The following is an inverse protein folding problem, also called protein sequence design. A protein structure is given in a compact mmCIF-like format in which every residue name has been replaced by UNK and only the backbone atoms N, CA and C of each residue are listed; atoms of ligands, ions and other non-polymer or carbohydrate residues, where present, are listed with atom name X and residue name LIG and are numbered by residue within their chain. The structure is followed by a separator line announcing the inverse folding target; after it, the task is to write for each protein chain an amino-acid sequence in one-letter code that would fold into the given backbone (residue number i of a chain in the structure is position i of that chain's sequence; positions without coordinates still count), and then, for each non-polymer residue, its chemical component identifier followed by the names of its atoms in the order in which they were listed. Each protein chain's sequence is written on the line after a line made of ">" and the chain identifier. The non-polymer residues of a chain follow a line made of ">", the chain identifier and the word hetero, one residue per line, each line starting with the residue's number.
data_IF_957497736690
#
_entry.id   IF_957497736690
#
_cell.length_a   1.000
_cell.length_b   1.000
_cell.length_c   1.000
_cell.angle_alpha   90.00
_cell.angle_beta   90.00
_cell.angle_gamma   90.00
#
_symmetry.space_group_name_H-M   'P 1'
#
loop_
_entity.id
_entity.type
_entity.pdbx_description
1 polymer ?
#
# COMPACT_ATOMS: atom_id res chain seq x y z
N UNK A 1 19.30 -47.82 10.04
CA UNK A 1 19.69 -46.16 10.33
C UNK A 1 20.52 -46.22 11.37
N UNK A 2 21.64 -45.48 11.47
CA UNK A 2 22.44 -45.04 12.74
C UNK A 2 22.57 -44.19 13.48
N UNK A 3 22.65 -44.00 14.64
CA UNK A 3 23.35 -42.67 15.62
C UNK A 3 24.42 -42.90 16.45
N UNK A 4 25.66 -42.27 16.15
CA UNK A 4 26.93 -42.40 16.54
C UNK A 4 27.57 -43.92 16.51
N UNK A 5 27.46 -44.28 15.18
CA UNK A 5 28.01 -45.06 14.91
C UNK A 5 26.93 -46.87 15.35
N UNK A 6 25.90 -46.50 15.79
CA UNK A 6 25.08 -47.89 16.29
C UNK A 6 24.23 -48.08 15.53
N UNK A 7 23.80 -49.21 15.29
CA UNK A 7 22.49 -49.30 14.21
C UNK A 7 21.05 -49.35 15.29
N UNK A 8 20.36 -48.30 14.79
CA UNK A 8 19.10 -47.79 15.27
C UNK A 8 18.13 -49.01 15.26
N UNK A 9 18.13 -49.35 13.97
CA UNK A 9 17.52 -50.08 13.18
C UNK A 9 18.11 -50.96 12.06
N UNK A 10 17.49 -52.19 11.38
CA UNK A 10 17.91 -52.78 10.22
C UNK A 10 16.96 -53.53 9.35
N UNK A 11 16.84 -53.86 8.49
CA UNK A 11 15.74 -54.31 7.91
C UNK A 11 16.31 -55.92 8.02
N UNK A 12 17.00 -56.68 8.89
CA UNK A 12 17.94 -57.79 9.20
C UNK A 12 18.31 -58.87 8.34
N UNK A 13 18.06 -58.35 6.73
CA UNK A 13 18.21 -58.57 5.50
C UNK A 13 19.91 -58.92 5.14
N UNK A 14 20.65 -58.73 5.69
CA UNK A 14 22.25 -59.02 5.15
C UNK A 14 22.50 -60.44 4.93
N UNK A 15 23.00 -60.86 4.10
CA UNK A 15 23.25 -62.08 3.70
C UNK A 15 23.03 -62.72 2.67
N UNK A 16 21.97 -61.48 1.71
CA UNK A 16 21.17 -61.93 1.07
C UNK A 16 21.70 -61.68 -0.35
N UNK A 17 22.61 -61.70 -1.00
CA UNK A 17 23.17 -61.20 -2.54
C UNK A 17 22.03 -61.36 -3.53
N UNK A 18 22.14 -59.63 -4.34
CA UNK A 18 21.29 -59.88 -5.28
C UNK A 18 19.85 -59.47 -4.97
N UNK A 19 19.66 -59.24 -3.67
CA UNK A 19 18.45 -58.78 -3.27
C UNK A 19 17.57 -57.29 -3.74
N UNK A 20 16.76 -56.66 -3.88
CA UNK A 20 16.58 -55.55 -4.06
C UNK A 20 15.94 -54.90 -3.27
N UNK A 21 15.60 -53.35 -3.22
CA UNK A 21 14.58 -52.72 -1.93
C UNK A 21 13.51 -51.89 -3.63
N UNK A 22 12.26 -51.94 -2.98
CA UNK A 22 11.28 -51.95 -4.09
C UNK A 22 10.40 -50.61 -2.89
N UNK A 23 9.28 -49.86 -3.71
CA UNK A 23 8.23 -49.41 -3.37
C UNK A 23 7.07 -49.62 -3.93
N UNK A 24 6.19 -50.32 -3.49
CA UNK A 24 4.86 -51.17 -3.92
C UNK A 24 3.89 -49.88 -4.32
N UNK A 25 3.26 -49.86 -5.58
CA UNK A 25 1.97 -49.21 -5.89
C UNK A 25 1.10 -48.88 -4.43
N UNK A 26 0.64 -49.96 -3.86
CA UNK A 26 0.18 -49.70 -2.70
C UNK A 26 0.90 -48.82 -1.26
N UNK A 27 1.91 -48.27 -0.96
CA UNK A 27 2.87 -47.61 -0.58
C UNK A 27 3.86 -48.59 0.71
N UNK A 28 3.68 -49.71 0.31
CA UNK A 28 4.20 -50.82 1.11
C UNK A 28 5.78 -50.57 0.33
N UNK A 29 6.77 -50.94 1.64
CA UNK A 29 8.63 -50.59 1.39
C UNK A 29 8.82 -52.37 1.72
N UNK A 30 9.43 -53.15 0.63
CA UNK A 30 9.91 -54.05 0.56
C UNK A 30 11.13 -54.56 0.12
N UNK A 31 11.95 -55.23 0.55
CA UNK A 31 12.97 -55.91 0.19
C UNK A 31 13.20 -57.60 -0.46
N UNK A 32 13.05 -57.35 -1.58
CA UNK A 32 13.13 -58.63 -2.40
C UNK A 32 14.00 -59.71 -2.61
N UNK A 33 14.44 -60.82 -2.19
CA UNK A 33 15.58 -61.76 -2.28
C UNK A 33 15.61 -61.92 -3.90
N UNK A 34 16.93 -62.19 -4.69
CA UNK A 34 16.96 -62.02 -5.84
C UNK A 34 16.22 -62.98 -6.53
N UNK A 35 15.48 -64.05 -5.92
CA UNK A 35 14.67 -64.98 -6.32
C UNK A 35 13.21 -64.45 -6.25
N UNK A 36 13.15 -62.66 -6.32
CA UNK A 36 12.08 -62.30 -6.10
C UNK A 36 10.63 -62.63 -4.94
N UNK A 37 11.40 -63.26 -3.77
CA UNK A 37 10.67 -64.06 -2.55
C UNK A 37 10.72 -62.29 -1.93
N UNK A 38 9.69 -61.83 -1.04
CA UNK A 38 9.63 -60.71 0.12
C UNK A 38 10.48 -61.15 1.39
N UNK A 39 11.77 -60.12 1.28
CA UNK A 39 12.60 -60.99 2.77
C UNK A 39 12.52 -59.89 3.75
N UNK A 40 11.85 -58.65 3.33
CA UNK A 40 10.93 -57.37 4.68
C UNK A 40 10.37 -56.82 4.23
N UNK A 41 9.29 -56.57 4.60
CA UNK A 41 7.85 -55.65 3.83
C UNK A 41 7.93 -54.61 5.35
N UNK A 42 7.45 -53.40 5.29
CA UNK A 42 7.08 -52.97 6.07
C UNK A 42 5.63 -52.69 6.75
N UNK A 43 4.44 -53.72 6.21
CA UNK A 43 3.06 -53.94 6.11
C UNK A 43 2.22 -52.53 6.18
N UNK A 44 2.97 -51.44 5.19
CA UNK A 44 1.89 -50.26 4.93
C UNK A 44 1.37 -50.33 3.78
N UNK A 45 0.80 -51.27 2.76
CA UNK A 45 -0.37 -52.02 1.90
C UNK A 45 -1.02 -51.29 2.00
N UNK A 46 -1.79 -50.64 3.39
CA UNK A 46 -3.46 -49.98 3.50
C UNK A 46 -3.61 -48.68 3.66
N UNK A 47 -2.35 -47.92 3.56
CA UNK A 47 -2.07 -46.31 3.95
C UNK A 47 -3.17 -45.87 4.93
N UNK A 48 -2.89 -46.48 5.77
CA UNK A 48 -4.21 -46.21 7.42
C UNK A 48 -3.56 -45.57 8.47
N UNK A 49 -2.26 -46.10 8.36
CA UNK A 49 -1.41 -45.28 9.53
C UNK A 49 -0.42 -44.08 8.23
N UNK A 50 -0.53 -42.80 8.71
CA UNK A 50 0.73 -41.60 8.03
C UNK A 50 1.76 -42.81 8.85
N UNK A 51 2.91 -43.42 7.94
CA UNK A 51 3.99 -43.66 8.53
C UNK A 51 4.69 -42.34 8.48
N UNK A 52 5.29 -41.99 10.03
CA UNK A 52 5.80 -41.21 10.85
C UNK A 52 7.08 -40.73 9.65
N UNK A 53 7.23 -41.26 8.70
CA UNK A 53 8.02 -41.25 7.50
C UNK A 53 7.96 -40.05 6.79
N UNK A 54 8.49 -39.06 7.54
CA UNK A 54 8.52 -37.58 5.98
C UNK A 54 6.73 -37.41 5.68
N UNK A 55 5.87 -37.37 5.93
CA UNK A 55 4.58 -36.19 5.65
C UNK A 55 4.97 -35.22 5.68
N UNK A 56 4.75 -34.40 4.92
CA UNK A 56 4.78 -33.54 4.44
C UNK A 56 4.70 -31.93 5.85
N UNK A 57 3.52 -32.61 6.75
CA UNK A 57 3.18 -32.01 8.21
C UNK A 57 4.30 -32.54 8.85
N UNK A 58 5.40 -33.11 8.66
CA UNK A 58 6.28 -33.70 9.90
C UNK A 58 7.70 -33.26 9.29
N UNK A 59 7.98 -32.91 8.01
CA UNK A 59 8.87 -31.97 6.79
C UNK A 59 9.22 -30.81 7.46
N UNK A 60 7.69 -30.03 7.39
CA UNK A 60 7.18 -28.61 7.97
C UNK A 60 7.93 -28.23 9.39
N UNK A 61 7.38 -29.57 10.04
CA UNK A 61 7.62 -29.05 11.68
C UNK A 61 9.11 -29.73 11.50
N UNK A 62 9.88 -30.21 11.12
CA UNK A 62 10.92 -30.33 11.75
C UNK A 62 11.98 -28.85 10.75
N UNK A 63 11.09 -28.41 9.71
CA UNK A 63 11.98 -27.23 9.52
C UNK A 63 11.78 -26.23 10.21
N UNK A 64 10.21 -26.18 10.85
CA UNK A 64 10.16 -24.96 11.88
C UNK A 64 10.94 -24.85 13.17
N UNK A 65 11.39 -26.19 13.79
CA UNK A 65 11.72 -26.38 14.91
C UNK A 65 13.53 -26.30 14.80
N UNK A 66 13.86 -26.91 13.83
CA UNK A 66 15.41 -26.39 13.35
C UNK A 66 15.46 -25.24 13.78
N UNK A 67 14.62 -23.85 13.14
CA UNK A 67 14.94 -22.33 12.93
C UNK A 67 13.87 -21.84 14.02
N UNK A 68 13.49 -21.65 14.97
CA UNK A 68 12.54 -21.64 16.11
C UNK A 68 12.51 -20.11 16.35
N UNK A 69 13.20 -18.96 16.21
CA UNK A 69 13.18 -17.99 16.01
C UNK A 69 12.83 -17.27 14.54
N UNK A 70 11.98 -17.86 13.81
CA UNK A 70 11.57 -17.41 12.40
C UNK A 70 10.80 -16.26 12.46
N UNK A 71 11.31 -14.65 11.89
CA UNK A 71 10.36 -13.92 12.26
C UNK A 71 9.37 -13.70 10.91
N UNK A 72 8.10 -13.87 11.06
CA UNK A 72 7.21 -14.25 9.92
C UNK A 72 6.47 -12.87 9.18
N UNK A 73 6.36 -12.83 7.68
CA UNK A 73 5.79 -11.72 7.30
C UNK A 73 5.42 -11.86 5.62
N UNK A 74 4.83 -11.53 4.94
CA UNK A 74 3.47 -11.30 4.12
C UNK A 74 4.93 -10.81 3.37
N UNK A 75 5.55 -11.01 1.79
CA UNK A 75 6.24 -11.16 1.02
C UNK A 75 5.05 -10.12 -0.06
N UNK A 76 5.06 -8.78 -0.04
CA UNK A 76 3.91 -8.14 -1.12
C UNK A 76 4.82 -7.45 -2.22
N UNK A 77 4.48 -7.67 -3.28
CA UNK A 77 4.87 -6.94 -4.36
C UNK A 77 4.57 -5.72 -4.03
N UNK A 78 5.45 -4.82 -4.53
CA UNK A 78 5.04 -3.22 -4.68
C UNK A 78 4.36 -2.70 -5.75
N UNK A 79 4.56 -3.15 -7.05
CA UNK A 79 3.90 -2.93 -8.36
C UNK A 79 2.61 -3.81 -8.58
N UNK A 80 2.56 -4.86 -8.14
CA UNK A 80 1.18 -5.41 -8.41
C UNK A 80 0.38 -5.81 -7.59
N UNK A 81 0.73 -5.20 -6.14
CA UNK A 81 -0.17 -5.73 -4.83
C UNK A 81 -0.19 -7.27 -4.32
N UNK A 82 0.45 -7.75 -5.10
CA UNK A 82 0.07 -9.37 -4.88
C UNK A 82 1.33 -10.16 -4.10
N UNK A 83 0.59 -11.06 -3.15
CA UNK A 83 1.39 -12.15 -2.15
C UNK A 83 2.43 -13.07 -2.93
N UNK A 84 3.16 -13.06 -2.41
CA UNK A 84 4.27 -14.21 -2.91
C UNK A 84 4.03 -15.74 -2.15
N UNK A 85 3.42 -16.31 -3.02
CA UNK A 85 3.05 -17.72 -2.51
C UNK A 85 3.38 -19.20 -2.43
N UNK A 86 3.39 -19.95 -1.71
CA UNK A 86 3.85 -21.10 -1.86
C UNK A 86 3.46 -22.47 -2.28
N UNK A 87 2.26 -22.17 -2.65
CA UNK A 87 1.31 -23.33 -2.85
C UNK A 87 0.97 -23.78 -4.28
N UNK A 88 2.09 -23.44 -5.02
CA UNK A 88 1.92 -23.66 -6.44
C UNK A 88 2.55 -24.96 -6.36
N UNK A 89 1.85 -25.87 -7.84
CA UNK A 89 2.47 -26.91 -7.78
C UNK A 89 3.48 -26.87 -8.13
N UNK A 90 4.36 -28.06 -7.87
CA UNK A 90 5.51 -28.87 -7.55
C UNK A 90 6.44 -27.75 -6.90
N UNK A 91 6.35 -26.99 -6.13
CA UNK A 91 6.83 -26.11 -4.97
C UNK A 91 7.23 -25.00 -5.97
N UNK A 92 6.76 -24.55 -6.84
CA UNK A 92 6.71 -23.31 -7.99
C UNK A 92 6.33 -22.21 -6.53
N UNK A 93 6.60 -21.12 -6.33
CA UNK A 93 5.95 -19.72 -5.88
C UNK A 93 5.63 -19.03 -6.84
N UNK A 94 4.86 -18.54 -6.99
CA UNK A 94 3.91 -17.58 -7.49
C UNK A 94 3.02 -16.23 -6.76
N UNK A 95 2.34 -15.35 -7.90
CA UNK A 95 1.97 -14.25 -7.14
C UNK A 95 0.62 -14.26 -7.16
N UNK A 96 -0.15 -14.44 -5.57
CA UNK A 96 -1.42 -14.52 -5.56
C UNK A 96 -2.16 -12.91 -5.14
N UNK A 97 -3.27 -12.88 -6.00
CA UNK A 97 -4.11 -12.07 -5.61
C UNK A 97 -4.98 -11.97 -4.09
N UNK A 98 -4.78 -10.72 -3.79
CA UNK A 98 -5.21 -10.68 -2.10
C UNK A 98 -4.58 -11.03 -1.08
N UNK A 99 -3.46 -10.64 -1.00
CA UNK A 99 -2.58 -10.68 0.73
C UNK A 99 -3.35 -10.78 1.64
N UNK A 100 -3.49 -12.09 2.79
CA UNK A 100 -4.24 -12.49 3.44
C UNK A 100 -3.26 -12.73 4.66
N UNK A 101 -2.68 -12.20 6.02
CA UNK A 101 -1.76 -12.61 6.75
C UNK A 101 -1.77 -13.52 7.90
N UNK A 102 -3.06 -14.27 7.50
CA UNK A 102 -4.00 -15.28 8.02
C UNK A 102 -3.57 -16.70 7.20
N UNK A 103 -2.98 -16.63 6.04
CA UNK A 103 -2.92 -17.50 5.18
C UNK A 103 -1.80 -18.02 5.44
N UNK A 104 -1.37 -19.13 6.07
CA UNK A 104 0.85 -19.56 6.40
C UNK A 104 0.99 -19.98 4.76
N UNK A 105 0.48 -19.99 3.34
CA UNK A 105 1.29 -20.22 2.56
C UNK A 105 1.64 -18.43 1.88
N UNK A 106 1.11 -17.64 2.11
CA UNK A 106 1.85 -16.09 2.21
C UNK A 106 2.71 -16.12 3.22
N UNK A 107 2.51 -16.23 4.84
CA UNK A 107 3.37 -16.23 5.58
C UNK A 107 5.16 -17.00 5.44
N UNK A 108 6.31 -15.81 4.75
CA UNK A 108 7.90 -16.15 5.30
C UNK A 108 8.25 -15.82 6.18
N UNK A 109 9.31 -16.95 6.76
CA UNK A 109 9.84 -16.44 8.05
C UNK A 109 11.28 -16.44 8.06
N UNK A 110 11.74 -15.12 8.37
CA UNK A 110 12.96 -14.89 7.95
C UNK A 110 13.84 -15.56 8.90
N UNK A 111 15.41 -16.21 9.25
CA UNK A 111 16.12 -16.76 9.53
C UNK A 111 17.31 -15.64 9.04
N UNK A 112 18.12 -14.87 10.21
CA UNK A 112 19.46 -14.31 9.87
C UNK A 112 20.62 -15.17 9.41
N UNK A 113 21.70 -15.07 8.45
CA UNK A 113 22.30 -15.95 8.61
C UNK A 113 23.48 -15.01 7.93
N UNK A 114 24.91 -14.39 8.77
CA UNK A 114 25.22 -13.45 8.45
C UNK A 114 24.89 -11.71 7.49
N UNK A 115 25.06 -11.68 6.57
CA UNK A 115 24.20 -10.31 5.95
C UNK A 115 23.40 -11.01 5.39
N UNK A 116 22.57 -12.21 5.21
CA UNK A 116 22.00 -12.63 4.41
C UNK A 116 20.61 -13.29 4.69
N UNK A 117 20.28 -13.54 4.46
CA UNK A 117 18.60 -14.17 4.84
C UNK A 117 18.06 -15.69 4.26
N UNK A 118 17.80 -16.42 5.17
CA UNK A 118 17.36 -17.87 4.73
C UNK A 118 15.84 -17.42 5.05
N UNK A 119 15.18 -18.01 3.69
CA UNK A 119 13.89 -17.50 3.81
C UNK A 119 13.01 -19.20 3.74
N UNK A 120 11.91 -19.08 4.81
CA UNK A 120 11.43 -20.46 4.83
C UNK A 120 9.84 -20.15 5.09
N UNK A 121 8.85 -20.70 4.41
CA UNK A 121 7.34 -20.64 4.39
C UNK A 121 6.77 -21.27 5.38
N UNK A 122 5.79 -20.95 6.16
CA UNK A 122 5.29 -20.79 7.07
C UNK A 122 4.32 -22.34 6.96
N UNK A 123 3.94 -22.53 5.81
CA UNK A 123 3.20 -23.90 5.68
C UNK A 123 3.37 -25.06 5.08
N UNK A 124 4.39 -25.02 4.39
CA UNK A 124 5.25 -25.95 3.41
C UNK A 124 6.44 -26.09 4.48
N UNK A 125 7.60 -25.06 5.23
CA UNK A 125 8.15 -25.34 5.92
C UNK A 125 9.66 -25.02 4.56
N UNK A 126 9.44 -24.82 3.83
CA UNK A 126 10.33 -24.96 2.69
C UNK A 126 11.46 -23.83 2.23
N UNK A 127 12.62 -23.88 2.70
CA UNK A 127 13.11 -22.87 1.60
C UNK A 127 12.73 -21.70 0.71
N UNK A 128 12.91 -20.30 0.02
CA UNK A 128 13.20 -19.95 -1.16
C UNK A 128 14.66 -20.38 -1.49
N UNK A 129 14.45 -21.10 -2.48
CA UNK A 129 15.41 -21.49 -3.41
C UNK A 129 15.48 -20.87 -5.30
N UNK A 130 16.71 -20.21 -5.18
CA UNK A 130 17.22 -19.47 -6.35
C UNK A 130 17.96 -20.42 -7.51
N UNK A 131 17.73 -21.52 -7.32
CA UNK A 131 18.42 -22.86 -8.18
C UNK A 131 18.08 -23.49 -9.62
N UNK A 132 16.20 -23.03 -9.73
CA UNK A 132 15.65 -23.59 -11.06
C UNK A 132 16.26 -23.36 -11.78
N UNK A 133 16.18 -23.91 -13.27
CA UNK A 133 16.12 -23.75 -13.95
C UNK A 133 17.66 -23.06 -14.92
N UNK A 134 18.69 -23.03 -14.21
CA UNK A 134 20.04 -22.43 -13.87
C UNK A 134 19.55 -20.59 -13.09
N UNK A 135 18.45 -20.84 -12.27
CA UNK A 135 18.50 -19.61 -11.57
C UNK A 135 17.79 -18.94 -11.94
N UNK A 136 16.99 -18.97 -12.91
CA UNK A 136 15.88 -18.33 -13.74
C UNK A 136 14.73 -18.31 -12.58
N UNK A 137 14.12 -19.50 -12.07
CA UNK A 137 12.90 -19.01 -11.34
C UNK A 137 13.08 -19.16 -9.81
N UNK A 138 12.28 -19.36 -9.43
CA UNK A 138 12.60 -19.01 -7.95
C UNK A 138 11.25 -20.49 -7.19
N UNK A 139 12.01 -21.63 -6.38
CA UNK A 139 10.82 -22.61 -5.73
C UNK A 139 11.29 -22.83 -4.31
N UNK A 140 10.13 -23.48 -3.79
CA UNK A 140 10.43 -24.07 -2.04
C UNK A 140 11.35 -25.23 -2.32
N UNK A 141 12.18 -25.41 -1.34
CA UNK A 141 13.17 -26.42 -1.32
C UNK A 141 13.14 -27.06 -0.16
N UNK A 142 12.58 -28.23 -0.18
CA UNK A 142 12.51 -29.19 1.14
C UNK A 142 13.47 -28.94 2.21
N UNK A 143 14.57 -29.04 2.20
CA UNK A 143 15.92 -28.91 3.34
C UNK A 143 16.09 -27.69 3.56
N UNK A 144 15.96 -26.47 4.31
CA UNK A 144 16.39 -25.47 4.70
C UNK A 144 17.80 -25.46 5.01
N UNK A 145 18.95 -24.53 4.67
CA UNK A 145 20.16 -24.93 4.69
C UNK A 145 20.75 -24.35 4.72
N UNK A 146 21.85 -23.52 6.20
CA UNK A 146 22.27 -22.23 6.06
C UNK A 146 23.27 -22.22 5.11
N UNK A 147 24.03 -23.30 5.07
CA UNK A 147 25.63 -23.18 4.21
C UNK A 147 25.22 -23.72 2.68
N UNK A 148 24.12 -23.68 2.24
CA UNK A 148 23.50 -23.43 0.70
C UNK A 148 23.63 -22.10 0.82
N UNK A 149 24.21 -21.58 -0.63
CA UNK A 149 24.04 -20.11 -1.11
C UNK A 149 22.92 -19.63 -1.87
N UNK A 150 22.16 -21.10 -2.20
CA UNK A 150 21.30 -20.72 -3.39
C UNK A 150 19.90 -20.78 -2.06
N UNK A 151 19.86 -20.96 -1.13
CA UNK A 151 18.44 -20.27 -0.20
C UNK A 151 19.20 -18.94 0.37
N UNK A 152 19.89 -18.52 0.33
CA UNK A 152 20.86 -17.31 0.96
C UNK A 152 20.32 -16.00 0.44
N UNK A 153 19.57 -15.41 0.63
CA UNK A 153 18.77 -13.66 -0.16
C UNK A 153 19.77 -13.01 0.55
N UNK A 154 20.11 -11.64 -0.14
CA UNK A 154 20.51 -10.26 0.59
C UNK A 154 19.02 -9.73 -0.02
N UNK A 155 18.87 -9.28 1.21
CA UNK A 155 17.45 -8.02 1.24
C UNK A 155 17.47 -6.60 1.63
N UNK A 156 18.05 -5.65 0.83
CA UNK A 156 18.20 -4.47 0.72
C UNK A 156 17.23 -3.68 0.64
N UNK A 157 17.05 -2.13 0.99
CA UNK A 157 16.04 -1.19 0.74
C UNK A 157 16.14 -0.77 -0.54
N UNK A 158 15.63 -0.74 -0.84
CA UNK A 158 14.97 -0.47 -2.87
C UNK A 158 13.51 0.34 -2.57
N UNK A 159 13.72 1.76 -3.23
CA UNK A 159 12.58 2.45 -3.33
C UNK A 159 11.49 2.67 -1.91
N UNK A 160 10.14 2.07 -2.15
CA UNK A 160 9.21 2.24 -0.96
C UNK A 160 9.13 0.84 -0.01
N UNK A 161 10.26 -0.21 -0.52
CA UNK A 161 10.36 -1.63 -0.05
C UNK A 161 11.78 -1.96 0.14
N UNK A 162 11.50 -3.34 -0.52
CA UNK A 162 12.93 -3.89 -0.06
C UNK A 162 13.40 -5.02 -2.08
N UNK A 163 14.27 -5.02 -1.87
CA UNK A 163 15.12 -6.02 -3.08
C UNK A 163 15.03 -7.31 -2.42
N UNK A 164 15.42 -8.43 -3.11
CA UNK A 164 15.10 -9.82 -2.92
C UNK A 164 16.68 -10.17 -3.45
N UNK A 165 17.69 -10.16 -3.26
CA UNK A 165 18.65 -10.66 -4.53
C UNK A 165 19.14 -11.93 -3.75
N UNK A 166 19.52 -13.14 -4.83
CA UNK A 166 19.96 -14.17 -4.37
C UNK A 166 21.64 -14.09 -4.06
N UNK A 167 21.67 -14.83 -3.02
CA UNK A 167 23.46 -14.79 -3.04
C UNK A 167 24.31 -15.47 -4.16
N UNK A 168 23.58 -16.69 -3.93
CA UNK A 168 24.21 -17.54 -5.11
C UNK A 168 24.34 -17.16 -6.41
N UNK A 169 23.05 -16.67 -7.05
CA UNK A 169 23.35 -16.05 -8.65
C UNK A 169 23.22 -14.41 -9.05
N UNK A 170 23.57 -13.50 -7.58
CA UNK A 170 23.24 -12.09 -7.82
C UNK A 170 21.69 -11.90 -8.32
N UNK A 171 20.94 -12.35 -8.59
CA UNK A 171 19.72 -12.55 -9.36
C UNK A 171 18.69 -11.74 -8.82
N UNK A 172 17.86 -10.68 -9.10
CA UNK A 172 16.88 -10.33 -7.91
C UNK A 172 15.27 -11.10 -8.28
N UNK A 173 14.46 -11.40 -7.15
CA UNK A 173 13.23 -11.68 -7.10
C UNK A 173 12.17 -10.86 -7.82
N UNK A 174 11.88 -11.07 -8.97
CA UNK A 174 11.37 -10.01 -9.80
C UNK A 174 9.13 -10.56 -9.96
N UNK A 175 8.60 -9.80 -9.52
CA UNK A 175 6.70 -9.85 -9.87
C UNK A 175 6.57 -9.42 -11.23
N UNK A 176 7.34 -9.14 -11.93
CA UNK A 176 7.01 -8.55 -12.99
C UNK A 176 6.86 -9.86 -14.51
N UNK A 177 6.91 -10.99 -14.19
CA UNK A 177 7.03 -12.58 -15.23
C UNK A 177 5.74 -12.74 -15.42
N UNK A 178 5.33 -13.61 -16.75
CA UNK A 178 4.49 -13.62 -17.33
C UNK A 178 3.50 -14.36 -17.04
N UNK A 179 2.14 -14.77 -17.49
CA UNK A 179 1.33 -16.06 -16.81
C UNK A 179 1.95 -17.23 -16.29
N UNK A 180 2.70 -17.77 -17.29
CA UNK A 180 3.30 -19.31 -16.71
C UNK A 180 4.10 -19.14 -15.47
N UNK A 181 4.81 -18.09 -15.37
CA UNK A 181 5.65 -17.69 -14.12
C UNK A 181 6.06 -16.18 -14.22
N UNK A 182 4.89 -16.00 -13.18
CA UNK A 182 4.75 -14.87 -12.39
C UNK A 182 5.71 -14.02 -12.23
N UNK A 183 6.31 -15.12 -11.48
CA UNK A 183 7.42 -14.62 -10.42
C UNK A 183 8.57 -15.40 -11.05
N UNK A 184 10.12 -14.09 -11.42
CA UNK A 184 11.00 -14.87 -11.79
C UNK A 184 12.38 -14.25 -11.14
N UNK A 185 13.48 -14.48 -11.56
CA UNK A 185 14.76 -14.24 -11.11
C UNK A 185 15.39 -13.51 -12.03
N UNK A 186 15.32 -12.09 -12.08
CA UNK A 186 15.72 -11.24 -12.75
C UNK A 186 17.40 -11.00 -12.92
N UNK A 187 17.94 -10.84 -14.23
CA UNK A 187 19.80 -11.08 -14.12
C UNK A 187 19.78 -10.31 -13.12
N UNK A 188 19.90 -8.96 -13.13
CA UNK A 188 20.33 -7.59 -12.96
C UNK A 188 19.18 -6.94 -11.79
N UNK A 189 19.53 -6.68 -10.46
CA UNK A 189 18.90 -5.79 -9.15
C UNK A 189 18.86 -4.27 -10.14
N UNK A 190 17.88 -3.61 -10.53
CA UNK A 190 17.62 -2.16 -10.57
C UNK A 190 16.55 -1.67 -9.18
N UNK A 191 17.73 -0.28 -9.28
CA UNK A 191 17.36 0.41 -8.47
C UNK A 191 16.01 1.09 -8.54
N UNK A 192 15.02 1.41 -7.51
CA UNK A 192 13.63 2.38 -8.20
C UNK A 192 12.63 1.16 -8.81
N UNK A 193 12.74 0.27 -9.77
CA UNK A 193 12.04 -0.74 -10.08
C UNK A 193 10.53 -1.19 -9.72
N UNK A 194 9.94 -0.92 -9.48
CA UNK A 194 8.38 -1.63 -8.73
C UNK A 194 8.48 -2.90 -8.78
N UNK A 195 9.21 -3.55 -9.75
CA UNK A 195 8.44 -4.93 -9.60
C UNK A 195 9.83 -6.00 -9.09
N UNK A 196 11.43 -5.36 -8.97
CA UNK A 196 11.89 -5.96 -8.08
C UNK A 196 11.86 -4.98 -6.13
N UNK A 197 10.24 -4.66 -6.08
CA UNK A 197 10.40 -3.91 -4.97
C UNK A 197 9.09 -4.72 -4.00
N UNK A 198 9.09 -5.02 -2.82
CA UNK A 198 8.77 -6.16 -1.69
C UNK A 198 8.39 -5.34 -0.95
N UNK A 199 7.06 -5.62 -0.46
CA UNK A 199 6.44 -4.45 1.05
C UNK A 199 6.89 -6.21 1.83
N UNK A 200 7.56 -5.94 3.22
CA UNK A 200 8.07 -7.26 4.30
C UNK A 200 8.02 -6.59 5.38
N UNK A 201 8.11 -7.52 6.43
CA UNK A 201 8.69 -7.15 7.69
C UNK A 201 9.90 -8.07 8.02
N UNK A 202 11.51 -7.71 8.53
CA UNK A 202 12.49 -8.26 8.91
C UNK A 202 12.45 -8.03 10.23
N UNK A 203 13.09 -9.30 10.81
CA UNK A 203 13.58 -9.27 12.12
C UNK A 203 14.40 -8.18 12.67
N UNK A 204 14.35 -7.27 13.48
CA UNK A 204 15.03 -5.79 14.03
C UNK A 204 14.14 -4.79 13.22
N UNK A 205 13.61 -4.83 12.37
CA UNK A 205 13.12 -3.85 11.61
C UNK A 205 14.00 -4.22 10.52
N UNK A 206 13.94 -3.77 9.00
CA UNK A 206 14.60 -3.65 7.85
C UNK A 206 14.93 -2.24 7.96
N UNK A 207 15.58 -2.12 6.61
CA UNK A 207 16.11 -0.41 6.33
C UNK A 207 14.97 0.81 6.26
N UNK A 208 15.16 1.46 7.87
CA UNK A 208 15.03 2.94 7.68
C UNK A 208 14.01 3.18 6.56
N UNK A 209 12.52 3.00 6.69
CA UNK A 209 11.95 3.59 7.16
C UNK A 209 11.98 4.12 8.62
N UNK A 210 11.63 5.20 9.28
CA UNK A 210 11.24 5.54 10.83
C UNK A 210 10.71 4.64 11.03
N UNK A 211 11.08 4.18 12.40
CA UNK A 211 10.46 3.59 13.40
C UNK A 211 8.82 3.47 12.61
N UNK A 212 8.68 2.16 12.42
CA UNK A 212 6.95 2.32 11.87
C UNK A 212 6.07 2.78 13.02
N UNK A 213 5.99 3.85 13.09
CA UNK A 213 5.08 4.29 14.22
C UNK A 213 4.36 3.64 14.09
N UNK A 214 3.18 2.82 15.91
CA UNK A 214 2.19 2.40 16.05
C UNK A 214 1.46 3.69 15.26
N UNK A 215 0.07 2.76 15.30
CA UNK A 215 -1.48 4.01 14.85
C UNK A 215 -1.08 4.91 15.92
N UNK A 216 -0.82 5.12 17.13
CA UNK A 216 -0.93 5.66 18.07
C UNK A 216 0.14 6.69 17.96
N UNK A 217 1.23 6.60 17.99
CA UNK A 217 2.56 7.52 17.61
C UNK A 217 1.80 8.61 16.10
N UNK A 218 2.07 7.83 15.01
CA UNK A 218 1.58 8.87 13.95
C UNK A 218 0.59 9.66 14.51
N UNK A 219 -0.68 9.48 15.28
CA UNK A 219 -1.96 10.29 15.67
C UNK A 219 -1.43 10.88 16.85
N UNK A 220 -0.17 11.31 16.97
CA UNK A 220 0.24 12.03 17.78
C UNK A 220 0.77 13.42 17.03
N UNK A 221 1.23 13.01 15.88
CA UNK A 221 1.53 13.67 14.64
C UNK A 221 0.77 15.08 14.83
N UNK A 222 1.21 16.30 14.26
CA UNK A 222 0.38 17.71 13.54
C UNK A 222 -0.38 17.37 12.66
N UNK A 223 0.83 17.29 11.58
CA UNK A 223 1.02 16.79 10.27
C UNK A 223 1.84 15.33 9.85
N UNK A 224 1.68 14.51 8.74
CA UNK A 224 2.50 13.69 8.48
C UNK A 224 3.00 13.38 7.14
N UNK A 225 4.07 13.17 6.51
CA UNK A 225 4.63 12.76 5.24
C UNK A 225 3.62 11.62 4.88
N UNK A 226 3.93 12.16 3.52
CA UNK A 226 3.30 11.09 2.22
C UNK A 226 3.59 9.78 2.99
N UNK A 227 4.13 9.39 3.35
CA UNK A 227 4.83 7.85 3.39
C UNK A 227 4.11 7.27 4.79
N UNK A 228 3.89 8.55 5.85
CA UNK A 228 3.55 8.18 7.24
C UNK A 228 1.82 8.33 6.65
N UNK A 229 1.77 8.78 6.19
CA UNK A 229 -0.23 9.16 5.62
C UNK A 229 -0.40 7.46 4.76
N UNK A 230 0.43 7.03 4.01
CA UNK A 230 0.33 5.34 3.16
C UNK A 230 0.10 4.60 4.59
N UNK A 231 1.47 4.52 5.23
CA UNK A 231 1.30 3.35 6.77
C UNK A 231 0.33 3.48 7.74
N UNK A 232 -0.46 5.07 8.01
CA UNK A 232 -1.51 5.28 8.89
C UNK A 232 -2.50 4.78 8.11
N UNK A 233 -2.70 4.91 6.79
CA UNK A 233 -4.41 4.35 6.17
C UNK A 233 -4.16 2.45 5.81
N UNK A 234 -2.97 2.70 6.02
CA UNK A 234 -2.82 0.60 6.34
C UNK A 234 -3.25 -0.04 7.44
N UNK A 235 -2.79 1.25 8.58
CA UNK A 235 -3.02 0.45 9.78
C UNK A 235 -4.49 0.50 10.49
N UNK A 236 -4.98 1.96 9.95
CA UNK A 236 -6.28 1.73 9.70
C UNK A 236 -7.57 1.15 9.29
N UNK A 237 -6.83 0.32 8.07
CA UNK A 237 -7.66 -0.55 7.16
C UNK A 237 -7.83 -1.91 8.04
N UNK A 238 -6.72 -1.73 8.67
CA UNK A 238 -6.35 -3.58 9.64
C UNK A 238 -7.28 -3.00 10.88
N UNK A 239 -7.94 -2.06 11.25
CA UNK A 239 -9.12 -1.96 12.30
C UNK A 239 -10.66 -2.56 12.17
N UNK A 240 -11.17 -2.44 13.13
CA UNK A 240 -12.45 -3.01 13.04
C UNK A 240 -12.94 -1.82 12.43
N UNK A 241 -14.30 -2.16 11.76
CA UNK A 241 -15.34 -0.77 10.87
C UNK A 241 -15.44 0.37 12.02
N UNK A 242 -16.08 -0.03 12.61
CA UNK A 242 -16.21 1.00 14.49
C UNK A 242 -15.48 1.80 14.56
N UNK A 243 -14.32 2.10 14.34
CA UNK A 243 -13.08 2.32 14.80
C UNK A 243 -12.55 3.28 13.52
N UNK A 244 -12.68 2.69 12.91
CA UNK A 244 -11.85 3.66 11.12
C UNK A 244 -12.47 4.53 10.92
N UNK A 245 -13.63 4.88 10.91
CA UNK A 245 -14.15 6.45 11.09
C UNK A 245 -13.72 7.99 12.04
N UNK A 246 -13.07 7.59 12.95
CA UNK A 246 -12.14 8.24 14.18
C UNK A 246 -10.89 8.53 13.66
N UNK A 247 -10.37 7.59 12.91
CA UNK A 247 -8.96 7.83 12.80
C UNK A 247 -9.02 8.22 11.01
N UNK A 248 -9.78 7.78 10.46
CA UNK A 248 -10.05 9.02 9.09
C UNK A 248 -10.58 9.92 8.86
N UNK A 249 -10.89 10.45 10.11
CA UNK A 249 -11.32 11.82 10.71
C UNK A 249 -10.12 12.42 10.81
N UNK A 250 -9.43 11.81 11.90
CA UNK A 250 -8.37 12.75 12.47
C UNK A 250 -7.00 12.75 11.20
N UNK A 251 -7.37 11.91 10.25
CA UNK A 251 -6.06 11.76 9.50
C UNK A 251 -6.20 12.95 8.51
N UNK A 252 -7.25 13.44 8.43
CA UNK A 252 -7.93 14.81 7.10
C UNK A 252 -6.79 15.62 7.73
N UNK A 253 -6.96 16.11 9.04
CA UNK A 253 -5.71 16.90 9.97
C UNK A 253 -4.70 16.98 9.86
N UNK A 254 -4.35 15.92 8.85
CA UNK A 254 -2.47 15.13 9.39
C UNK A 254 -1.55 15.65 8.14
N UNK A 255 -2.52 15.81 6.72
CA UNK A 255 -2.39 16.34 5.59
C UNK A 255 -1.60 16.97 6.00
N UNK A 256 -0.39 17.61 4.56
CA UNK A 256 0.64 18.63 4.90
C UNK A 256 -0.13 19.92 3.86
N UNK A 257 -0.30 21.04 4.23
CA UNK A 257 -0.83 22.33 3.66
C UNK A 257 -0.05 21.78 2.63
N UNK A 258 -1.52 22.46 1.11
CA UNK A 258 -1.29 22.55 -0.05
C UNK A 258 -1.62 24.51 -0.53
N UNK A 259 -0.63 24.84 -0.31
CA UNK A 259 -0.86 26.75 -0.98
C UNK A 259 -0.79 27.21 -2.62
N UNK A 260 -1.92 27.57 -3.10
CA UNK A 260 -1.74 27.40 -4.29
C UNK A 260 -0.81 28.88 -4.65
N UNK A 261 -0.46 30.01 -3.86
CA UNK A 261 0.35 30.96 -3.60
C UNK A 261 1.75 30.66 -4.23
N UNK A 262 2.15 29.66 -3.78
CA UNK A 262 3.97 29.00 -3.51
C UNK A 262 3.95 28.53 -5.31
N UNK A 263 2.88 28.37 -5.68
CA UNK A 263 2.83 27.30 -7.02
C UNK A 263 4.27 27.50 -7.97
N UNK A 264 4.97 27.14 -8.58
CA UNK A 264 5.72 27.42 -9.97
C UNK A 264 5.00 28.29 -11.11
N UNK A 265 3.62 27.86 -11.00
CA UNK A 265 2.82 28.69 -12.36
C UNK A 265 2.77 29.89 -11.79
N UNK A 266 3.44 30.56 -11.58
CA UNK A 266 3.52 32.44 -10.71
C UNK A 266 2.34 32.76 -11.39
N UNK A 267 2.41 32.81 -13.00
CA UNK A 267 1.08 33.94 -13.51
C UNK A 267 -0.55 33.20 -13.41
N UNK A 268 -0.76 32.31 -13.15
CA UNK A 268 -1.24 31.78 -12.95
C UNK A 268 -2.37 31.10 -11.41
N UNK A 269 -1.30 31.30 -10.61
CA UNK A 269 -1.58 30.75 -9.08
C UNK A 269 -3.00 31.28 -8.67
N UNK A 270 -3.06 32.08 -8.79
CA UNK A 270 -4.48 32.34 -8.35
C UNK A 270 -5.31 32.06 -8.87
N UNK A 271 -5.46 31.15 -9.79
CA UNK A 271 -6.70 30.00 -10.38
C UNK A 271 -6.19 28.86 -10.26
N UNK A 272 -5.35 28.48 -9.62
CA UNK A 272 -5.11 26.93 -9.65
C UNK A 272 -5.47 26.15 -8.63
N UNK A 273 -6.57 26.48 -7.47
CA UNK A 273 -7.34 25.98 -6.76
C UNK A 273 -7.60 24.95 -6.80
N UNK A 274 -8.20 24.61 -7.97
CA UNK A 274 -8.33 23.11 -8.43
C UNK A 274 -7.29 22.04 -8.17
N UNK A 275 -6.10 22.22 -8.90
CA UNK A 275 -5.24 21.43 -8.99
C UNK A 275 -4.52 21.25 -7.67
N UNK A 276 -4.48 22.47 -7.17
CA UNK A 276 -3.88 22.01 -5.92
C UNK A 276 -5.19 21.30 -4.62
N UNK A 277 -5.82 21.74 -4.88
CA UNK A 277 -6.74 20.86 -3.73
C UNK A 277 -6.97 19.75 -4.45
N UNK A 278 -7.09 19.20 -5.69
CA UNK A 278 -6.86 17.63 -6.04
C UNK A 278 -5.34 17.25 -5.68
N UNK A 279 -4.51 18.07 -5.52
CA UNK A 279 -3.06 16.99 -5.00
C UNK A 279 -3.09 17.39 -3.31
N UNK A 280 -3.74 18.18 -2.65
CA UNK A 280 -4.01 17.32 -1.22
C UNK A 280 -5.19 16.80 -0.71
N UNK A 281 -6.04 16.05 -1.39
CA UNK A 281 -6.69 15.28 -1.67
C UNK A 281 -6.44 13.74 -2.24
N UNK A 282 -5.60 13.53 -3.10
CA UNK A 282 -4.37 12.52 -3.36
C UNK A 282 -3.14 11.96 -2.11
N UNK A 283 -2.88 13.37 -2.01
CA UNK A 283 -2.07 12.76 -0.91
C UNK A 283 -2.94 12.02 0.62
N UNK A 284 -3.75 12.79 0.42
CA UNK A 284 -4.52 12.28 1.69
C UNK A 284 -5.06 10.81 1.56
N UNK A 285 -5.12 10.35 0.01
CA UNK A 285 -5.25 8.82 -0.38
C UNK A 285 -4.09 8.18 -0.11
N UNK A 286 -2.63 8.38 -0.35
CA UNK A 286 -1.54 7.98 -0.01
C UNK A 286 -0.94 8.48 -1.44
N UNK A 287 -1.64 8.51 -2.48
CA UNK A 287 -0.62 8.76 -3.59
C UNK A 287 0.19 9.70 -3.46
N UNK A 288 1.23 9.68 -3.81
CA UNK A 288 2.63 9.68 -4.50
C UNK A 288 2.95 11.05 -5.58
N UNK A 289 3.65 11.94 -5.28
CA UNK A 289 3.78 12.36 -6.06
C UNK A 289 4.62 12.26 -6.89
N UNK A 290 4.41 12.04 -8.31
CA UNK A 290 5.20 11.12 -8.98
C UNK A 290 6.66 11.50 -9.79
N UNK A 291 6.76 13.22 -9.74
CA UNK A 291 7.99 14.15 -9.50
C UNK A 291 8.06 14.50 -8.53
N UNK A 292 8.89 13.95 -7.59
CA UNK A 292 9.33 14.54 -5.84
C UNK A 292 10.13 15.74 -6.25
N UNK A 293 10.72 16.46 -7.32
CA UNK A 293 12.05 17.32 -7.28
C UNK A 293 10.64 18.63 -7.49
N UNK A 294 9.17 18.62 -7.94
CA UNK A 294 8.23 19.64 -7.81
C UNK A 294 7.31 19.36 -7.41
N UNK A 295 6.66 20.65 -6.86
CA UNK A 295 5.19 20.43 -6.08
C UNK A 295 4.05 19.58 -7.10
N UNK A 296 2.91 19.02 -6.03
CA UNK A 296 2.38 17.93 -6.57
C UNK A 296 1.12 18.76 -7.64
N UNK A 297 0.75 19.76 -6.62
CA UNK A 297 0.09 20.30 -7.97
C UNK A 297 0.53 21.25 -9.15
N UNK A 298 2.13 21.67 -9.30
CA UNK A 298 2.61 21.61 -10.70
C UNK A 298 2.45 20.42 -10.81
N UNK A 299 2.63 19.54 -10.84
CA UNK A 299 3.14 18.11 -11.54
C UNK A 299 1.18 17.74 -12.24
N UNK A 300 0.35 18.27 -11.34
CA UNK A 300 -1.14 17.77 -11.52
C UNK A 300 -1.32 19.00 -12.86
N UNK A 301 -0.61 19.99 -12.56
CA UNK A 301 -0.98 21.14 -13.74
C UNK A 301 -0.77 20.92 -15.33
N UNK A 302 0.63 19.94 -15.32
CA UNK A 302 1.16 20.06 -16.96
C UNK A 302 0.37 18.40 -17.02
N UNK A 303 -0.12 17.87 -16.33
CA UNK A 303 -0.97 16.63 -16.83
C UNK A 303 -2.30 16.62 -17.12
N UNK A 304 -3.00 17.89 -16.32
CA UNK A 304 -4.08 18.49 -16.47
C UNK A 304 -4.33 18.89 -18.06
N UNK A 305 -3.54 19.87 -18.42
CA UNK A 305 -3.10 20.76 -19.69
C UNK A 305 -2.94 19.87 -20.83
N UNK A 306 -2.87 18.60 -20.79
CA UNK A 306 -2.76 17.41 -21.71
C UNK A 306 -3.96 16.76 -21.77
N UNK A 307 -5.11 16.99 -20.98
CA UNK A 307 -6.29 16.65 -21.09
C UNK A 307 -7.41 17.56 -21.98
N UNK A 308 -7.43 16.76 -23.36
CA UNK A 308 -8.61 17.73 -24.28
C UNK A 308 -9.65 16.49 -24.61
N UNK A 309 -10.61 16.26 -23.63
CA UNK A 309 -11.82 15.77 -23.45
C UNK A 309 -13.14 16.49 -24.15
N UNK A 310 -13.01 17.93 -24.65
CA UNK A 310 -13.70 18.63 -25.49
C UNK A 310 -12.87 19.18 -26.55
N UNK A 311 -13.36 19.11 -27.84
CA UNK A 311 -12.27 19.62 -28.93
C UNK A 311 -12.96 20.52 -28.92
N UNK A 312 -13.47 21.56 -27.73
CA UNK A 312 -13.67 23.29 -27.87
C UNK A 312 -13.05 23.88 -26.54
N UNK A 313 -12.04 23.36 -25.52
CA UNK A 313 -12.30 23.43 -24.38
C UNK A 313 -11.15 24.67 -24.21
N UNK A 314 -12.19 25.72 -23.99
CA UNK A 314 -11.47 27.10 -22.93
C UNK A 314 -11.02 26.31 -21.58
N UNK A 315 -9.74 26.35 -21.63
CA UNK A 315 -9.38 25.15 -20.05
C UNK A 315 -9.72 24.26 -19.39
N UNK A 316 -8.46 22.93 -19.53
CA UNK A 316 -9.49 21.71 -19.22
C UNK A 316 -9.87 22.06 -17.39
N UNK A 317 -9.00 22.45 -17.39
CA UNK A 317 -8.95 23.30 -15.36
C UNK A 317 -10.70 23.48 -15.26
N UNK A 318 -11.76 24.04 -16.25
CA UNK A 318 -12.82 24.15 -15.69
C UNK A 318 -13.86 22.96 -15.76
N UNK A 319 -13.63 21.74 -16.12
CA UNK A 319 -14.22 20.68 -16.10
C UNK A 319 -14.21 19.95 -15.05
N UNK A 320 -14.89 19.65 -13.97
CA UNK A 320 -15.17 18.85 -12.76
C UNK A 320 -14.96 17.12 -12.71
N UNK A 321 -15.05 17.03 -14.55
CA UNK A 321 -15.14 15.57 -15.04
C UNK A 321 -13.72 15.26 -15.27
N UNK A 322 -12.76 16.40 -15.55
CA UNK A 322 -11.55 15.95 -16.20
C UNK A 322 -11.04 15.73 -14.63
N UNK A 323 -11.16 16.41 -13.91
CA UNK A 323 -10.90 16.09 -11.85
C UNK A 323 -10.55 14.11 -11.65
N UNK A 324 -12.08 14.48 -11.89
CA UNK A 324 -12.35 12.76 -11.77
C UNK A 324 -11.64 11.33 -12.62
N UNK A 325 -11.26 12.20 -13.62
CA UNK A 325 -11.04 11.40 -14.89
C UNK A 325 -9.50 11.05 -14.72
N UNK A 326 -8.62 12.51 -13.81
CA UNK A 326 -7.10 12.51 -13.83
C UNK A 326 -6.95 11.34 -12.60
N UNK A 327 -7.61 11.71 -11.51
CA UNK A 327 -7.76 11.03 -9.83
C UNK A 327 -7.54 9.35 -10.72
N UNK A 328 -8.83 8.66 -11.56
CA UNK A 328 -9.09 7.98 -12.01
C UNK A 328 -8.04 7.37 -12.85
N UNK A 329 -7.26 7.87 -13.40
CA UNK A 329 -6.67 7.50 -15.15
C UNK A 329 -5.31 7.05 -14.88
N UNK A 330 -4.98 8.43 -14.01
CA UNK A 330 -3.50 8.76 -13.76
C UNK A 330 -2.59 7.58 -12.36
N UNK A 331 -3.73 8.07 -12.04
CA UNK A 331 -3.69 7.52 -10.53
C UNK A 331 -4.45 6.48 -9.57
N UNK A 332 -5.33 5.66 -10.44
CA UNK A 332 -5.97 4.17 -9.78
C UNK A 332 -7.26 4.54 -9.01
N UNK A 333 -7.70 5.81 -8.47
CA UNK A 333 -8.75 6.19 -7.55
C UNK A 333 -9.80 5.44 -7.69
N UNK A 334 -10.45 4.65 -7.11
CA UNK A 334 -11.19 3.79 -7.77
C UNK A 334 -12.93 4.76 -7.51
N UNK A 335 -13.28 4.98 -9.10
CA UNK A 335 -14.99 5.47 -8.90
C UNK A 335 -14.76 6.40 -8.09
N UNK A 336 -14.23 7.89 -8.64
CA UNK A 336 -14.04 9.09 -8.43
C UNK A 336 -15.66 9.36 -8.63
N UNK A 337 -16.80 9.94 -7.82
CA UNK A 337 -17.44 10.37 -8.06
C UNK A 337 -17.83 11.86 -7.76
N UNK A 338 -18.00 12.94 -9.05
CA UNK A 338 -18.40 14.03 -8.72
C UNK A 338 -20.25 14.45 -8.96
N UNK A 339 -20.72 15.27 -8.35
CA UNK A 339 -22.00 15.67 -7.97
C UNK A 339 -22.29 16.98 -7.82
N UNK A 340 -23.63 17.04 -8.35
CA UNK A 340 -24.24 18.60 -8.13
C UNK A 340 -24.95 18.80 -7.04
N UNK A 341 -24.78 19.79 -5.76
CA UNK A 341 -25.64 19.88 -4.65
C UNK A 341 -26.93 20.73 -5.48
N UNK A 342 -28.12 19.68 -6.10
CA UNK A 342 -29.34 19.72 -6.52
C UNK A 342 -30.13 20.85 -5.75
N UNK A 343 -31.01 21.65 -5.96
CA UNK A 343 -31.86 22.48 -4.95
C UNK A 343 -31.44 23.36 -3.76
N UNK A 344 -30.18 23.46 -4.18
CA UNK A 344 -29.34 24.40 -2.88
C UNK A 344 -30.62 25.72 -2.68
N UNK A 345 -31.25 25.90 -1.79
CA UNK A 345 -31.94 27.10 -1.32
C UNK A 345 -30.86 28.03 -0.58
N UNK A 346 -30.46 29.22 -0.79
CA UNK A 346 -29.42 30.01 -0.06
C UNK A 346 -30.12 30.40 1.25
N UNK A 347 -29.48 30.16 2.33
CA UNK A 347 -29.87 30.63 3.76
C UNK A 347 -30.96 29.60 4.33
N UNK A 348 -30.74 28.47 3.14
CA UNK A 348 -31.50 27.28 4.15
C UNK A 348 -30.69 26.69 5.23
N UNK A 349 -30.10 26.71 6.51
CA UNK A 349 -29.22 25.77 7.11
C UNK A 349 -29.45 24.22 6.94
N UNK A 350 -30.72 24.10 7.65
CA UNK A 350 -31.59 22.56 7.60
C UNK A 350 -31.01 21.44 6.45
N UNK A 351 -30.90 22.01 5.11
CA UNK A 351 -30.97 21.56 3.69
C UNK A 351 -29.32 21.06 3.92
N UNK A 352 -28.60 22.01 4.12
CA UNK A 352 -27.03 22.16 4.39
C UNK A 352 -26.65 20.81 5.34
N UNK A 353 -27.04 20.92 6.67
CA UNK A 353 -27.02 19.96 7.63
C UNK A 353 -27.56 18.38 7.43
N UNK A 354 -28.87 18.40 6.60
CA UNK A 354 -29.14 17.13 6.00
C UNK A 354 -28.08 16.77 4.73
N UNK A 355 -27.81 18.04 3.90
CA UNK A 355 -27.48 17.22 3.02
C UNK A 355 -25.57 17.05 3.12
N UNK A 356 -25.03 17.45 4.00
CA UNK A 356 -23.54 17.25 4.86
C UNK A 356 -23.55 15.67 5.16
N UNK A 357 -24.87 15.42 6.25
CA UNK A 357 -25.17 14.42 7.42
C UNK A 357 -25.58 12.90 5.89
N UNK A 358 -25.38 13.30 4.54
CA UNK A 358 -26.03 11.88 3.88
C UNK A 358 -25.22 11.34 3.04
N UNK A 359 -24.62 12.83 2.77
CA UNK A 359 -23.37 12.50 1.73
C UNK A 359 -21.93 12.80 1.60
N UNK A 360 -20.98 13.83 2.95
CA UNK A 360 -19.77 14.01 2.85
C UNK A 360 -19.88 13.39 4.32
N UNK A 361 -20.20 13.69 5.60
CA UNK A 361 -19.96 12.71 6.88
C UNK A 361 -19.94 10.97 6.40
N UNK A 362 -20.55 10.43 5.81
CA UNK A 362 -20.45 8.95 5.39
C UNK A 362 -18.81 9.04 5.02
N UNK A 363 -19.02 9.83 3.96
CA UNK A 363 -17.48 9.64 2.99
C UNK A 363 -16.55 9.91 3.94
N UNK A 364 -16.07 10.95 4.15
CA UNK A 364 -15.28 11.23 5.18
C UNK A 364 -15.06 9.97 6.46
N UNK A 365 -16.00 9.81 6.90
CA UNK A 365 -16.03 8.05 7.67
C UNK A 365 -15.48 7.38 7.43
N UNK A 366 -15.84 6.85 5.95
CA UNK A 366 -15.01 6.36 5.25
C UNK A 366 -13.47 6.08 4.39
N UNK A 367 -12.36 7.01 5.06
CA UNK A 367 -11.44 7.76 4.01
C UNK A 367 -11.21 8.00 2.91
N UNK A 368 -12.13 8.96 2.16
CA UNK A 368 -12.54 9.47 1.74
C UNK A 368 -12.13 11.31 1.58
N UNK A 369 -11.45 11.18 0.29
CA UNK A 369 -11.61 12.97 0.27
C UNK A 369 -12.67 13.96 -0.49
N UNK A 370 -12.74 14.77 0.31
CA UNK A 370 -13.76 15.62 -0.56
C UNK A 370 -13.25 16.73 -0.85
N UNK A 371 -13.56 17.12 -2.31
CA UNK A 371 -13.27 18.94 -2.85
C UNK A 371 -14.12 19.31 -2.87
N UNK A 372 -14.79 21.03 -3.07
CA UNK A 372 -16.08 21.10 -3.30
C UNK A 372 -15.67 22.39 -3.79
N UNK A 373 -16.62 23.22 -4.53
CA UNK A 373 -16.53 24.62 -5.28
C UNK A 373 -17.31 25.45 -4.11
N UNK A 374 -16.85 26.46 -3.92
CA UNK A 374 -17.25 27.90 -3.53
C UNK A 374 -17.20 29.05 -3.94
N UNK A 375 -18.05 30.27 -3.07
CA UNK A 375 -18.06 31.57 -3.62
C UNK A 375 -17.18 32.37 -3.03
N UNK A 376 -15.82 31.63 -2.22
CA UNK A 376 -15.27 33.08 -1.32
C UNK A 376 -14.95 33.70 -2.58
N UNK A 377 -14.41 34.00 -4.03
CA UNK A 377 -14.07 34.80 -5.02
C UNK A 377 -15.19 35.18 -6.00
N UNK A 378 -14.95 36.05 -6.40
CA UNK A 378 -15.83 36.61 -8.34
C UNK A 378 -15.95 35.77 -8.79
N UNK A 379 -14.17 34.65 -9.19
CA UNK A 379 -14.20 33.84 -9.66
C UNK A 379 -14.35 32.43 -9.64
N UNK A 380 -15.03 32.06 -8.66
CA UNK A 380 -15.36 30.52 -7.69
C UNK A 380 -13.64 30.36 -7.30
N UNK A 381 -14.39 29.21 -6.02
CA UNK A 381 -12.83 28.33 -5.71
C UNK A 381 -12.95 27.66 -5.38
N UNK A 382 -12.10 26.24 -4.93
CA UNK A 382 -12.35 25.11 -4.65
C UNK A 382 -11.70 24.79 -3.15
N UNK A 383 -11.90 24.23 -2.14
CA UNK A 383 -11.45 23.72 -1.24
C UNK A 383 -11.44 22.45 -0.88
N UNK A 384 -10.83 21.71 0.08
CA UNK A 384 -10.73 20.51 0.79
C UNK A 384 -11.51 20.20 1.64
N UNK A 385 -12.69 19.55 1.95
CA UNK A 385 -13.32 19.67 3.47
C UNK A 385 -12.58 18.13 4.50
N UNK A 386 -12.24 19.05 5.26
CA UNK A 386 -11.46 17.95 6.06
C UNK A 386 -12.51 17.36 7.05
N UNK A 387 -13.71 18.02 7.70
CA UNK A 387 -13.89 17.65 8.93
C UNK A 387 -15.69 18.62 9.20
N UNK A 388 -16.53 18.28 10.03
CA UNK A 388 -17.60 18.50 9.88
C UNK A 388 -17.80 18.40 11.58
N UNK A 389 -17.51 20.12 12.35
CA UNK A 389 -18.01 20.41 13.67
C UNK A 389 -19.63 20.77 13.88
N UNK A 390 -20.17 19.65 14.44
CA UNK A 390 -21.61 19.20 14.65
C UNK A 390 -21.57 20.41 16.11
N UNK A 391 -21.00 20.67 17.15
CA UNK A 391 -20.78 21.07 18.10
C UNK A 391 -20.77 22.69 17.45
N UNK A 392 -19.91 23.21 16.88
CA UNK A 392 -19.52 24.29 16.08
C UNK A 392 -20.79 25.09 15.43
N UNK A 393 -21.15 24.02 15.07
CA UNK A 393 -22.43 24.00 13.98
C UNK A 393 -21.77 24.53 12.50
N UNK A 394 -20.86 23.63 12.01
CA UNK A 394 -20.23 24.03 10.88
C UNK A 394 -19.47 22.91 10.25
N UNK A 395 -18.41 23.22 8.88
CA UNK A 395 -17.36 22.15 8.52
C UNK A 395 -16.13 22.79 8.83
N UNK A 396 -15.23 22.23 8.86
CA UNK A 396 -13.87 22.53 8.69
C UNK A 396 -12.84 22.42 7.06
N UNK A 397 -12.36 23.47 6.92
CA UNK A 397 -11.90 23.14 5.21
C UNK A 397 -10.61 23.63 5.70
N UNK A 398 -9.58 22.53 4.48
CA UNK A 398 -8.22 23.84 3.79
C UNK A 398 -8.60 24.46 2.70
N UNK A 399 -8.22 25.42 2.73
CA UNK A 399 -8.21 26.38 1.50
C UNK A 399 -6.94 26.75 1.17
N UNK A 400 -6.67 26.39 -0.14
CA UNK A 400 -5.13 26.63 -0.65
C UNK A 400 -4.63 28.03 -1.52
N UNK A 401 -5.89 28.71 -0.99
CA UNK A 401 -5.69 30.02 -1.59
C UNK A 401 -5.28 31.49 -0.07
N UNK A 402 -6.08 30.56 1.50
CA UNK A 402 -5.25 31.32 2.37
C UNK A 402 -6.57 31.11 3.30
N UNK A 403 -7.05 31.54 4.50
CA UNK A 403 -7.47 32.25 5.51
C UNK A 403 -8.43 32.60 5.37
N UNK A 404 -10.13 32.39 4.96
CA UNK A 404 -11.31 32.79 4.95
C UNK A 404 -11.70 33.73 6.13
N UNK A 405 -12.15 34.74 6.87
CA UNK A 405 -12.85 34.62 7.68
C UNK A 405 -14.55 34.77 7.42
N UNK A 406 -14.86 34.16 8.52
CA UNK A 406 -16.35 33.40 8.72
C UNK A 406 -17.01 34.89 8.77
N UNK A 407 -18.05 35.44 8.01
CA UNK A 407 -18.59 36.49 8.25
C UNK A 407 -19.90 36.26 7.11
N UNK A 408 -21.27 36.38 7.85
CA UNK A 408 -22.49 36.03 7.14
C UNK A 408 -22.70 37.57 6.22
N UNK A 409 -23.56 37.49 5.21
CA UNK A 409 -23.20 38.74 4.05
C UNK A 409 -22.74 39.24 3.36
N UNK A 410 -21.81 38.36 2.91
CA UNK A 410 -21.28 38.76 2.10
C UNK A 410 -21.30 38.53 0.57
N UNK A 411 -21.22 40.13 -0.33
CA UNK A 411 -22.14 39.57 -1.50
C UNK A 411 -21.26 39.54 -2.32
N UNK A 412 -21.55 38.87 -3.51
CA UNK A 412 -20.80 38.00 -4.69
C UNK A 412 -19.51 39.00 -4.93
N UNK A 413 -17.96 39.10 -4.50
CA UNK A 413 -17.26 39.64 -5.02
C UNK A 413 -16.29 40.42 -4.22
N UNK A 414 -16.28 39.85 -3.03
CA UNK A 414 -15.45 40.57 -1.87
C UNK A 414 -14.51 39.42 -0.87
N UNK A 415 -13.47 39.22 -1.01
CA UNK A 415 -12.38 38.40 -0.69
C UNK A 415 -12.77 38.66 1.31
N UNK A 416 -13.33 37.33 1.42
CA UNK A 416 -13.60 37.28 3.14
C UNK A 416 -11.82 37.36 3.62
N UNK A 417 -10.83 37.01 2.93
CA UNK A 417 -9.41 36.38 3.12
C UNK A 417 -8.73 37.64 4.48
N UNK A 418 -8.10 37.35 5.43
CA UNK A 418 -7.34 38.31 6.41
C UNK A 418 -6.73 39.00 6.05
N UNK A 419 -5.75 38.22 4.84
CA UNK A 419 -4.51 39.19 4.08
C UNK A 419 -5.06 39.34 2.63
N UNK A 420 -5.50 40.85 2.41
CA UNK A 420 -5.47 41.45 0.78
C UNK A 420 -4.11 42.11 0.79
N UNK A 421 -3.52 41.42 -0.46
CA UNK A 421 -2.32 41.56 -1.00
C UNK A 421 -2.45 41.91 -2.67
N UNK A 422 -2.16 42.88 -3.09
CA UNK A 422 -2.67 43.47 -4.22
C UNK A 422 -1.91 43.11 -5.74
N UNK A 423 -2.28 42.27 -6.82
CA UNK A 423 -1.80 41.63 -7.78
C UNK A 423 -0.16 42.50 -8.60
N UNK A 424 0.46 43.25 -7.73
CA UNK A 424 0.90 44.98 -8.75
C UNK A 424 2.68 43.99 -7.80
N UNK A 425 2.68 43.75 -6.81
CA UNK A 425 4.12 43.68 -5.90
C UNK A 425 4.08 42.09 -6.14
N UNK A 426 4.86 41.60 -7.33
CA UNK A 426 5.58 40.37 -7.16
C UNK A 426 6.73 40.24 -6.56
N UNK A 427 6.86 40.71 -5.27
CA UNK A 427 7.90 40.22 -4.00
C UNK A 427 7.85 38.67 -3.66
N UNK A 428 8.44 37.85 -3.33
CA UNK A 428 8.96 36.61 -3.52
C UNK A 428 8.11 36.20 -2.04
N UNK A 429 8.02 37.43 -1.16
CA UNK A 429 8.22 37.24 0.03
C UNK A 429 7.33 37.08 1.14
N UNK A 430 6.11 35.61 0.65
CA UNK A 430 5.37 35.51 1.91
C UNK A 430 5.00 33.96 1.44
N UNK A 431 5.98 33.05 0.83
CA UNK A 431 5.86 31.63 0.91
C UNK A 431 6.74 30.96 0.99
N UNK A 432 8.32 31.15 1.17
CA UNK A 432 9.16 30.76 1.53
C UNK A 432 9.20 30.99 3.10
N UNK A 433 8.98 29.58 3.62
CA UNK A 433 8.99 29.48 5.29
C UNK A 433 7.85 29.69 5.88
N UNK A 434 6.69 30.04 5.48
CA UNK A 434 5.28 29.84 6.31
C UNK A 434 5.57 30.57 8.12
N UNK A 435 5.82 31.63 7.54
CA UNK A 435 5.86 32.18 8.67
C UNK A 435 4.99 33.40 9.61
N UNK A 436 3.74 33.56 8.49
CA UNK A 436 2.93 34.35 8.55
C UNK A 436 1.77 33.12 8.82
N UNK A 437 1.13 32.92 10.43
CA UNK A 437 0.57 31.79 10.50
C UNK A 437 -1.21 32.31 10.86
N UNK A 438 -1.11 33.77 10.38
CA UNK A 438 -2.70 34.25 10.43
C UNK A 438 -3.00 34.21 9.21
N UNK A 439 -2.75 33.83 8.15
CA UNK A 439 -3.33 33.61 7.19
C UNK A 439 -3.11 32.32 6.02
N UNK A 440 -3.24 31.29 6.90
CA UNK A 440 -2.61 29.61 6.61
C UNK A 440 -3.98 29.91 6.35
N UNK A 441 -4.81 29.11 5.29
CA UNK A 441 -6.23 28.37 5.48
C UNK A 441 -6.20 26.71 5.64
N UNK A 442 -5.50 26.25 6.47
CA UNK A 442 -5.43 24.87 7.03
C UNK A 442 -6.62 24.89 7.94
N UNK A 443 -7.30 23.84 8.37
CA UNK A 443 -8.26 23.74 9.39
C UNK A 443 -9.60 25.21 9.67
N UNK A 444 -9.56 25.53 8.65
CA UNK A 444 -10.63 26.52 8.31
C UNK A 444 -11.49 26.51 9.00
N UNK A 445 -12.63 26.83 10.44
CA UNK A 445 -13.72 26.18 10.22
C UNK A 445 -14.58 27.52 9.79
N UNK A 446 -15.90 26.90 9.04
CA UNK A 446 -16.92 27.68 8.22
C UNK A 446 -18.43 27.57 8.81
N UNK A 447 -18.92 28.61 9.73
CA UNK A 447 -20.78 28.13 10.20
C UNK A 447 -21.07 27.44 9.04
N UNK A 448 -22.11 26.93 9.52
CA UNK A 448 -23.22 26.42 8.79
C UNK A 448 -23.98 27.91 7.88
N UNK A 449 -24.41 28.98 8.45
CA UNK A 449 -24.67 30.28 8.28
C UNK A 449 -23.66 30.76 7.11
N UNK A 450 -22.39 30.71 7.42
CA UNK A 450 -21.61 30.83 6.12
C UNK A 450 -21.77 29.97 4.86
N UNK A 451 -21.43 28.75 5.07
CA UNK A 451 -21.97 27.93 4.33
C UNK A 451 -23.12 27.85 3.18
N UNK A 452 -24.16 28.51 3.85
CA UNK A 452 -25.47 28.67 2.93
C UNK A 452 -25.33 29.81 1.96
N UNK A 453 -24.37 30.46 2.08
CA UNK A 453 -23.94 31.36 1.24
C UNK A 453 -23.03 31.34 0.10
N UNK A 454 -21.86 30.36 0.26
CA UNK A 454 -20.62 30.05 -0.38
C UNK A 454 -20.75 28.66 -1.18
N UNK A 455 -21.82 27.53 -0.41
CA UNK A 455 -21.61 26.76 -0.87
C UNK A 455 -22.60 26.52 -2.16
N UNK A 456 -23.63 27.51 -2.14
CA UNK A 456 -24.67 27.34 -3.90
C UNK A 456 -25.13 25.98 -3.92
N UNK A 457 -25.73 26.09 -5.38
CA UNK A 457 -25.63 24.85 -6.12
C UNK A 457 -24.64 24.26 -7.11
N UNK A 458 -23.57 24.19 -6.15
CA UNK A 458 -21.89 23.69 -6.33
C UNK A 458 -21.67 22.48 -7.05
N UNK A 459 -21.00 21.99 -7.39
CA UNK A 459 -20.20 20.63 -7.98
C UNK A 459 -19.02 20.63 -6.68
N UNK A 460 -19.48 19.17 -6.37
CA UNK A 460 -18.08 18.69 -5.48
C UNK A 460 -18.13 16.99 -5.44
N UNK A 461 -16.50 17.00 -5.15
CA UNK A 461 -15.84 15.74 -5.28
C UNK A 461 -15.37 14.47 -4.50
N UNK A 462 -15.96 13.44 -4.30
CA UNK A 462 -16.02 12.19 -3.64
C UNK A 462 -14.59 11.21 -4.07
N UNK A 463 -13.46 11.53 -3.39
CA UNK A 463 -12.32 10.64 -4.84
C UNK A 463 -11.75 8.92 -2.92
N UNK A 464 -11.74 8.39 -3.39
CA UNK A 464 -11.79 7.30 -2.18
C UNK A 464 -11.23 5.74 -2.50
#
# INVERSE_FOLDING_TARGET
>A
MYRDNIPLWATDTAGNPGSRFAIQPDGNLVVYSSSGKPIFNTGTHQGKEVTRVASPIWIRDQSLKRFPNLHFSTIQSVATGKALDAGGKNNSVYQYPSPNASNPYHQWGFHKVGDYYMIINKATGFALDAGRDGGKYPYGYVNPMTNNDYHLWKVTPNGSGYQIVSKATGRALDAGGNTENPVYMYPNPISGNSYHQWNLNLPGGGPTTQTGSSLAELDKKSRLTIDEIIQYRQLVANLPSSQRATYYRRLQYKVPYFNQRDNGYRNIADSMCNVTTLAACLTFLGIKNPQPSRQFEDVLEDIIQNYSWHGTDTNPRYWWKNFADLARKEFGVSNPGFAMMQGFPVGDVKFIENFVKENWEPSLNNGKAIMTSVSTTSYGHIVKVIDIDWQRGGIVVDDPFGKAQDSPGNSSGKSNYTNFWNTKDRNPVNTQQGQDEGGIGNDNFWSWSYCTEILGATPYLILG
#
